data_IF_045382424364
#
_entry.id   IF_045382424364
#
_cell.length_a   1.000
_cell.length_b   1.000
_cell.length_c   1.000
_cell.angle_alpha   90.00
_cell.angle_beta   90.00
_cell.angle_gamma   90.00
#
_symmetry.space_group_name_H-M   'P 1'
#
loop_
_entity.id
_entity.type
_entity.pdbx_description
1 polymer ?
#
# COMPACT_ATOMS: atom_id res chain seq x y z
N UNK A 1 -26.75 -47.59 14.76
CA UNK A 1 -25.56 -46.69 14.14
C UNK A 1 -25.60 -46.52 12.80
N UNK A 2 -25.66 -48.12 12.24
CA UNK A 2 -26.29 -47.64 10.64
C UNK A 2 -27.34 -46.55 10.59
N UNK A 3 -28.23 -46.94 10.96
CA UNK A 3 -29.59 -45.92 10.68
C UNK A 3 -29.09 -44.16 10.69
N UNK A 4 -28.28 -43.94 11.90
CA UNK A 4 -27.43 -42.51 11.99
C UNK A 4 -27.16 -41.97 11.14
N UNK A 5 -25.91 -42.47 10.27
CA UNK A 5 -25.28 -42.95 8.92
C UNK A 5 -25.75 -42.47 7.85
N UNK A 6 -27.09 -43.23 7.33
CA UNK A 6 -28.14 -43.06 6.92
C UNK A 6 -28.88 -41.95 6.59
N UNK A 7 -29.66 -41.41 7.79
CA UNK A 7 -30.16 -40.32 7.92
C UNK A 7 -29.07 -38.99 7.73
N UNK A 8 -27.94 -39.21 7.77
CA UNK A 8 -27.08 -37.77 7.99
C UNK A 8 -26.03 -38.38 5.91
N UNK A 9 -26.14 -38.91 5.99
CA UNK A 9 -25.32 -39.29 4.67
C UNK A 9 -24.90 -38.44 3.47
N UNK A 10 -26.61 -37.83 3.16
CA UNK A 10 -26.54 -36.93 2.35
C UNK A 10 -26.01 -35.17 2.68
N UNK A 11 -26.03 -35.43 3.95
CA UNK A 11 -25.71 -33.65 4.71
C UNK A 11 -24.29 -33.74 4.84
N UNK A 12 -23.25 -35.47 5.25
CA UNK A 12 -21.80 -35.70 4.68
C UNK A 12 -21.25 -35.50 3.36
N UNK A 13 -21.91 -35.72 2.02
CA UNK A 13 -21.42 -35.94 0.94
C UNK A 13 -22.01 -33.91 0.43
N UNK A 14 -22.40 -33.53 1.13
CA UNK A 14 -23.07 -32.15 0.71
C UNK A 14 -21.36 -31.30 1.96
N UNK A 15 -20.81 -31.53 2.62
CA UNK A 15 -19.65 -31.11 3.24
C UNK A 15 -18.93 -31.22 3.38
N UNK A 16 -18.47 -32.43 2.36
CA UNK A 16 -17.17 -33.29 1.67
C UNK A 16 -16.99 -32.39 0.42
N UNK A 17 -18.16 -32.57 -0.10
CA UNK A 17 -18.13 -31.50 -1.37
C UNK A 17 -17.84 -29.97 -1.32
N UNK A 18 -18.09 -29.38 -0.40
CA UNK A 18 -17.87 -27.93 0.08
C UNK A 18 -16.41 -28.31 0.05
N UNK A 19 -15.55 -29.07 1.23
CA UNK A 19 -14.27 -29.23 1.23
C UNK A 19 -13.33 -28.76 0.30
N UNK A 20 -14.30 -30.37 -0.39
CA UNK A 20 -13.52 -30.74 -2.23
C UNK A 20 -13.14 -29.55 -2.89
N UNK A 21 -14.10 -28.07 -2.76
CA UNK A 21 -14.27 -27.18 -3.55
C UNK A 21 -13.38 -26.14 -3.22
N UNK A 22 -13.61 -25.86 -2.02
CA UNK A 22 -12.66 -24.84 -1.22
C UNK A 22 -11.08 -25.32 -1.56
N UNK A 23 -10.63 -26.65 -1.12
CA UNK A 23 -9.33 -27.03 -1.46
C UNK A 23 -8.96 -26.93 -2.78
N UNK A 24 -9.80 -27.04 -3.90
CA UNK A 24 -9.34 -27.61 -5.18
C UNK A 24 -9.05 -25.64 -5.43
N UNK A 25 -10.39 -24.55 -4.91
CA UNK A 25 -9.74 -23.43 -5.44
C UNK A 25 -8.67 -22.53 -4.69
N UNK A 26 -8.65 -23.23 -3.34
CA UNK A 26 -6.83 -22.31 -3.05
C UNK A 26 -5.57 -23.18 -3.27
N UNK A 27 -6.16 -24.53 -4.00
CA UNK A 27 -4.55 -24.92 -5.11
C UNK A 27 -4.77 -24.84 -6.19
N UNK A 28 -6.02 -24.33 -7.17
CA UNK A 28 -6.11 -23.59 -8.15
C UNK A 28 -5.01 -22.41 -7.87
N UNK A 29 -5.48 -21.42 -7.07
CA UNK A 29 -4.98 -20.14 -7.27
C UNK A 29 -3.11 -20.18 -6.72
N UNK A 30 -3.06 -21.44 -5.78
CA UNK A 30 -1.22 -21.61 -5.44
C UNK A 30 -0.54 -21.80 -6.49
N UNK A 31 -1.01 -23.27 -7.88
CA UNK A 31 -1.01 -23.51 -8.93
C UNK A 31 -0.64 -22.39 -9.66
N UNK A 32 -1.80 -20.72 -9.96
CA UNK A 32 -2.00 -20.02 -11.19
C UNK A 32 -0.43 -19.10 -10.70
N UNK A 33 -0.48 -18.98 -9.10
CA UNK A 33 0.28 -17.64 -8.68
C UNK A 33 2.31 -18.46 -9.39
N UNK A 34 2.34 -19.53 -8.96
CA UNK A 34 3.70 -20.12 -9.51
C UNK A 34 3.60 -20.11 -10.65
N UNK A 35 2.87 -20.88 -11.66
CA UNK A 35 3.14 -20.46 -13.45
C UNK A 35 3.57 -19.00 -13.66
N UNK A 36 2.63 -18.09 -12.86
CA UNK A 36 2.87 -16.92 -13.79
C UNK A 36 3.71 -15.75 -12.85
N UNK A 37 4.22 -15.76 -11.95
CA UNK A 37 4.74 -15.32 -10.88
C UNK A 37 4.77 -13.89 -11.10
N UNK A 38 4.52 -13.09 -10.25
CA UNK A 38 4.88 -11.97 -10.74
C UNK A 38 4.91 -10.86 -8.71
N UNK A 39 5.83 -10.13 -8.66
CA UNK A 39 6.05 -9.39 -7.37
C UNK A 39 5.11 -7.90 -7.69
N UNK A 40 4.93 -7.39 -6.76
CA UNK A 40 4.59 -5.99 -6.00
C UNK A 40 4.77 -5.85 -4.64
N UNK A 41 4.37 -4.58 -4.30
CA UNK A 41 4.34 -3.93 -3.07
C UNK A 41 3.20 -3.67 -2.64
N UNK A 42 2.25 -4.41 -1.65
CA UNK A 42 0.94 -3.87 -1.03
C UNK A 42 1.17 -2.97 0.26
N UNK A 43 -0.05 -2.32 0.32
CA UNK A 43 -0.64 -1.50 1.76
C UNK A 43 -1.57 -2.11 2.40
N UNK A 44 -0.92 -2.40 3.69
CA UNK A 44 -2.22 -3.42 4.61
C UNK A 44 -3.49 -2.15 5.15
N UNK A 45 -4.39 -2.30 4.60
CA UNK A 45 -5.66 -1.58 4.67
C UNK A 45 -6.51 -2.20 6.09
N UNK A 46 -6.53 -2.64 6.70
CA UNK A 46 -7.08 -3.47 7.81
C UNK A 46 -6.91 -4.42 7.77
N UNK A 47 -6.57 -5.40 9.11
CA UNK A 47 -6.39 -6.00 10.11
C UNK A 47 -7.32 -6.73 10.52
N UNK A 48 -7.96 -7.46 10.90
CA UNK A 48 -9.17 -8.40 11.64
C UNK A 48 -8.28 -9.21 12.56
N UNK A 49 -8.38 -9.45 14.14
CA UNK A 49 -7.47 -10.40 14.94
C UNK A 49 -8.64 -11.03 15.13
N UNK A 50 -8.57 -12.59 15.66
CA UNK A 50 -8.78 -13.52 15.49
C UNK A 50 -8.97 -14.79 15.45
N UNK A 51 -9.78 -16.06 15.66
CA UNK A 51 -9.61 -17.41 15.61
C UNK A 51 -9.29 -17.38 13.45
N UNK A 52 -9.64 -16.54 13.14
CA UNK A 52 -9.22 -16.55 11.84
C UNK A 52 -9.35 -15.32 11.21
N UNK A 53 -7.35 -14.90 11.41
CA UNK A 53 -7.31 -13.46 11.32
C UNK A 53 -7.07 -13.19 9.80
N UNK A 54 -8.02 -11.86 9.23
CA UNK A 54 -7.88 -11.56 8.13
C UNK A 54 -6.94 -10.24 7.35
N UNK A 55 -6.64 -10.07 7.00
CA UNK A 55 -5.90 -8.83 6.18
C UNK A 55 -6.20 -8.43 5.01
N UNK A 56 -7.07 -7.11 4.92
CA UNK A 56 -7.23 -6.54 3.74
C UNK A 56 -6.30 -5.87 2.96
N UNK A 57 -5.90 -5.58 2.05
CA UNK A 57 -4.50 -5.06 1.11
C UNK A 57 -4.53 -4.43 0.07
N UNK A 58 -4.07 -3.46 -0.21
CA UNK A 58 -4.18 -3.17 -2.13
C UNK A 58 -3.01 -3.29 -2.80
N UNK A 59 -2.17 -3.12 -3.73
CA UNK A 59 -1.26 -2.98 -4.45
C UNK A 59 -1.92 -2.65 -5.98
N UNK A 60 -1.08 -2.34 -6.87
CA UNK A 60 -0.69 -1.58 -7.85
C UNK A 60 -0.45 -2.48 -9.12
N UNK A 61 -1.30 -2.94 -9.87
CA UNK A 61 -0.75 -3.66 -11.09
C UNK A 61 -1.65 -2.70 -12.26
N UNK A 62 -0.94 -2.67 -13.09
CA UNK A 62 -0.87 -2.05 -15.00
C UNK A 62 -2.15 -0.68 -14.55
N UNK A 63 -0.94 0.17 -14.12
CA UNK A 63 -2.24 1.29 -13.54
C UNK A 63 -3.53 1.10 -12.95
N UNK A 64 -4.27 -0.36 -12.35
CA UNK A 64 -5.00 -0.18 -11.37
C UNK A 64 -4.74 -0.76 -10.59
N UNK A 65 -5.68 -0.10 -9.19
CA UNK A 65 -5.78 -1.02 -7.70
C UNK A 65 -6.47 -1.81 -7.77
N UNK A 66 -5.96 -3.02 -7.43
CA UNK A 66 -6.13 -4.60 -6.80
C UNK A 66 -6.56 -4.48 -5.31
N UNK A 67 -7.84 -4.89 -4.73
CA UNK A 67 -7.80 -4.84 -3.55
C UNK A 67 -7.82 -6.61 -3.37
N UNK A 68 -7.50 -6.56 -1.94
CA UNK A 68 -7.31 -8.36 -1.95
C UNK A 68 -7.31 -8.82 -0.44
N UNK A 69 -8.07 -9.85 0.01
CA UNK A 69 -7.99 -10.22 1.54
C UNK A 69 -7.40 -11.70 1.47
N UNK A 70 -6.59 -11.43 2.79
CA UNK A 70 -5.08 -12.62 3.03
C UNK A 70 -6.11 -13.51 3.90
N UNK A 71 -6.07 -14.33 4.05
CA UNK A 71 -6.38 -15.51 5.51
C UNK A 71 -5.28 -15.76 6.55
N UNK A 72 -5.36 -15.80 7.31
CA UNK A 72 -4.44 -16.33 8.56
C UNK A 72 -3.20 -15.50 8.83
N UNK A 73 -2.90 -14.44 8.16
CA UNK A 73 -2.33 -13.54 7.90
C UNK A 73 -1.97 -12.40 9.21
N UNK A 74 -2.10 -12.83 10.77
CA UNK A 74 -2.54 -11.75 11.48
C UNK A 74 -1.47 -11.08 11.98
N UNK A 75 0.08 -11.72 11.77
CA UNK A 75 1.30 -10.84 12.07
C UNK A 75 1.59 -9.21 11.18
N UNK A 76 0.61 -9.14 9.79
CA UNK A 76 0.57 -7.89 9.30
C UNK A 76 0.12 -6.98 10.24
N UNK A 77 0.52 -5.52 10.08
CA UNK A 77 0.30 -4.47 10.96
C UNK A 77 -0.70 -3.61 10.16
N UNK A 78 -1.68 -2.54 10.28
CA UNK A 78 -2.35 -1.42 9.71
C UNK A 78 -1.56 -0.57 8.65
N UNK A 79 -1.62 -0.11 7.93
CA UNK A 79 -1.04 1.08 7.09
C UNK A 79 0.66 0.54 7.02
N UNK A 80 1.21 -0.52 7.19
CA UNK A 80 2.79 -0.72 6.84
C UNK A 80 2.30 -1.73 5.07
N UNK A 81 3.67 -1.47 4.64
CA UNK A 81 4.03 -2.21 3.39
C UNK A 81 4.15 -3.40 3.65
N UNK A 82 3.76 -4.33 2.35
CA UNK A 82 4.48 -5.91 2.87
C UNK A 82 4.85 -6.29 1.13
N UNK A 83 5.57 -7.29 0.92
CA UNK A 83 5.91 -7.89 -0.61
C UNK A 83 4.36 -8.49 -1.00
N UNK A 84 3.77 -8.42 -2.17
CA UNK A 84 2.86 -9.38 -2.48
C UNK A 84 3.09 -9.96 -3.98
N UNK A 85 2.58 -11.23 -3.79
CA UNK A 85 3.13 -12.03 -4.89
C UNK A 85 1.69 -12.50 -5.41
N UNK A 86 1.79 -12.34 -6.88
CA UNK A 86 0.20 -12.90 -7.86
C UNK A 86 0.89 -13.18 -8.62
N UNK A 87 -0.38 -13.69 -9.69
CA UNK A 87 -0.93 -14.17 -11.26
C UNK A 87 -0.65 -13.14 -11.98
N UNK A 88 0.64 -12.68 -12.58
CA UNK A 88 0.37 -11.82 -13.80
C UNK A 88 -0.94 -11.30 -14.67
N UNK A 89 -1.16 -12.79 -15.07
CA UNK A 89 -2.63 -12.90 -15.49
C UNK A 89 -3.74 -12.72 -14.92
N UNK A 90 -4.04 -12.67 -14.04
CA UNK A 90 -4.72 -12.69 -13.29
C UNK A 90 -4.66 -11.98 -11.54
N UNK A 91 -4.22 -10.75 -11.85
CA UNK A 91 -3.94 -10.25 -10.47
C UNK A 91 -4.51 -10.62 -8.88
N UNK A 92 -5.94 -10.91 -8.75
CA UNK A 92 -6.81 -11.08 -7.74
C UNK A 92 -6.21 -12.27 -7.24
N UNK A 93 -5.31 -13.34 -7.98
CA UNK A 93 -4.74 -14.33 -7.43
C UNK A 93 -3.75 -13.91 -6.61
N UNK A 94 -3.82 -13.09 -5.91
CA UNK A 94 -2.48 -12.82 -5.26
C UNK A 94 -2.34 -13.21 -3.19
N UNK A 95 -1.32 -13.41 -2.54
CA UNK A 95 -0.70 -13.31 -1.32
C UNK A 95 0.20 -12.56 -0.72
N UNK A 96 0.10 -11.94 0.17
CA UNK A 96 1.01 -10.91 0.36
C UNK A 96 1.90 -12.47 1.35
N UNK A 97 3.25 -11.98 1.41
CA UNK A 97 4.65 -12.27 1.62
C UNK A 97 4.57 -11.60 3.10
N UNK A 98 4.23 -12.40 4.33
CA UNK A 98 4.85 -11.63 5.73
C UNK A 98 6.21 -12.00 5.96
N UNK A 99 7.32 -11.33 5.35
CA UNK A 99 8.29 -11.03 5.68
C UNK A 99 8.58 -11.06 7.80
N UNK A 100 9.78 -10.84 8.28
CA UNK A 100 10.12 -10.87 9.24
C UNK A 100 9.38 -9.05 10.09
N UNK A 101 9.68 -8.20 9.59
CA UNK A 101 9.56 -6.63 9.53
C UNK A 101 8.74 -6.32 7.71
N UNK A 102 7.74 -5.49 7.84
CA UNK A 102 7.39 -4.89 6.84
C UNK A 102 8.22 -3.95 5.89
N UNK A 103 7.62 -3.59 4.92
CA UNK A 103 9.12 -2.35 3.93
C UNK A 103 8.76 -1.11 4.37
N UNK A 104 10.66 -0.44 4.33
CA UNK A 104 10.48 0.96 4.87
C UNK A 104 9.82 1.57 3.29
N UNK A 105 8.84 2.51 4.08
CA UNK A 105 7.98 3.51 3.37
C UNK A 105 9.34 4.22 2.09
N UNK A 106 10.37 4.61 2.77
CA UNK A 106 11.24 5.67 2.45
C UNK A 106 12.01 4.74 1.69
N UNK A 107 12.71 4.06 1.60
CA UNK A 107 12.91 2.94 0.68
C UNK A 107 12.15 2.75 -1.19
N UNK A 108 10.93 2.53 -0.88
CA UNK A 108 10.06 2.55 -1.26
C UNK A 108 10.12 3.96 -2.23
N UNK A 109 10.34 4.91 -1.71
CA UNK A 109 10.36 6.78 -2.35
C UNK A 109 11.14 6.54 -2.77
N UNK A 110 12.76 6.14 -2.48
CA UNK A 110 14.08 6.51 -2.56
C UNK A 110 14.11 5.47 -4.13
N UNK A 111 13.86 4.73 -4.63
CA UNK A 111 13.68 3.78 -5.72
C UNK A 111 12.78 4.44 -6.65
N UNK A 112 12.13 4.96 -5.90
CA UNK A 112 10.56 5.56 -7.23
C UNK A 112 10.81 6.31 -8.33
N UNK A 113 9.69 6.76 -8.82
CA UNK A 113 10.43 7.94 -10.17
C UNK A 113 10.51 9.50 -9.38
N UNK A 114 11.02 10.17 -10.15
CA UNK A 114 11.17 11.54 -9.77
C UNK A 114 9.46 12.20 -11.18
N UNK A 115 8.75 12.96 -10.13
CA UNK A 115 7.82 13.42 -11.22
C UNK A 115 7.90 15.51 -10.62
N UNK A 116 7.02 15.71 -11.49
CA UNK A 116 6.91 17.27 -11.44
C UNK A 116 5.44 17.38 -10.27
N UNK A 117 5.45 17.88 -9.28
CA UNK A 117 3.87 18.56 -8.83
C UNK A 117 4.20 19.92 -8.66
N UNK A 118 2.61 20.04 -8.96
CA UNK A 118 2.25 21.55 -9.08
C UNK A 118 1.67 22.53 -7.65
N UNK A 119 2.53 23.54 -7.33
CA UNK A 119 1.96 23.91 -6.21
C UNK A 119 0.28 25.04 -6.16
N UNK A 120 -0.30 24.26 -5.94
CA UNK A 120 -1.52 25.09 -6.06
C UNK A 120 -2.54 26.11 -5.07
N UNK A 121 -1.88 25.82 -4.55
CA UNK A 121 -2.22 27.13 -2.69
C UNK A 121 -0.64 26.91 -1.99
N UNK A 122 -0.29 28.41 -1.46
CA UNK A 122 0.15 28.99 -0.21
C UNK A 122 -0.40 29.11 0.45
N UNK A 123 0.07 28.81 1.99
CA UNK A 123 -0.57 29.37 3.08
C UNK A 123 0.49 29.45 4.16
N UNK A 124 0.35 30.93 4.57
CA UNK A 124 1.77 31.47 5.75
C UNK A 124 1.28 31.42 7.31
N UNK A 125 1.68 30.04 7.54
CA UNK A 125 1.44 30.19 8.90
C UNK A 125 2.11 30.41 10.15
N UNK A 126 3.36 30.90 9.39
CA UNK A 126 4.31 32.06 9.83
C UNK A 126 5.18 32.93 9.02
N UNK A 127 5.68 33.81 9.58
CA UNK A 127 6.78 34.79 9.15
C UNK A 127 8.11 33.58 8.25
N UNK A 128 8.00 32.47 8.79
CA UNK A 128 9.48 31.48 8.40
C UNK A 128 9.09 30.13 7.74
N UNK A 129 7.28 29.86 7.91
CA UNK A 129 7.28 28.65 7.11
C UNK A 129 6.17 28.75 6.48
N UNK A 130 6.20 28.41 5.22
CA UNK A 130 4.90 28.06 4.70
C UNK A 130 4.58 26.91 4.40
N UNK A 131 3.20 26.85 4.34
CA UNK A 131 2.24 25.80 3.69
C UNK A 131 2.09 25.27 2.41
N UNK A 132 2.55 24.32 1.70
CA UNK A 132 2.67 23.97 0.52
C UNK A 132 1.26 23.29 0.26
N UNK A 133 0.47 23.40 -0.71
CA UNK A 133 -0.87 22.55 -1.02
C UNK A 133 -0.08 22.38 -2.34
N UNK A 134 0.17 21.10 -2.75
CA UNK A 134 1.08 20.14 -3.89
C UNK A 134 0.18 19.21 -4.44
N UNK A 135 -0.30 19.45 -5.96
CA UNK A 135 -0.64 18.39 -6.49
C UNK A 135 -0.12 17.80 -7.16
N UNK A 136 -0.61 16.55 -8.08
CA UNK A 136 0.59 15.82 -9.25
C UNK A 136 -0.81 14.73 -9.75
N UNK A 137 -0.90 14.60 -11.10
CA UNK A 137 -1.38 13.42 -11.26
C UNK A 137 -0.25 11.98 -11.57
N UNK A 138 -0.47 10.81 -11.43
CA UNK A 138 0.05 9.77 -11.61
C UNK A 138 -1.24 8.88 -12.24
N UNK A 139 -0.89 8.12 -13.12
CA UNK A 139 -1.36 7.01 -14.03
C UNK A 139 -3.31 7.36 -13.57
N UNK A 140 -3.23 8.42 -14.32
CA UNK A 140 -4.95 9.03 -14.45
C UNK A 140 -5.63 9.40 -13.44
N UNK A 141 -5.07 9.28 -11.44
CA UNK A 141 -5.07 9.83 -10.55
C UNK A 141 -4.35 11.06 -9.87
N UNK A 142 -5.27 11.40 -9.56
CA UNK A 142 -4.97 13.07 -8.99
C UNK A 142 -4.52 12.95 -7.33
N UNK A 143 -3.57 13.71 -7.06
CA UNK A 143 -2.80 13.12 -5.79
C UNK A 143 -2.78 14.61 -5.12
N UNK A 144 -2.83 14.75 -3.82
CA UNK A 144 -2.71 16.22 -3.28
C UNK A 144 -2.16 15.73 -2.33
N UNK A 145 -1.34 16.75 -1.61
CA UNK A 145 -0.75 16.55 0.03
C UNK A 145 -0.64 18.09 0.25
N UNK A 146 -0.50 18.06 1.81
CA UNK A 146 0.29 19.67 1.85
C UNK A 146 1.84 19.20 2.65
N UNK A 147 2.92 19.68 2.58
CA UNK A 147 3.82 20.00 3.08
C UNK A 147 4.49 21.20 3.91
N UNK A 148 4.77 21.21 5.29
CA UNK A 148 5.10 22.61 5.71
C UNK A 148 7.15 23.24 5.55
N UNK A 149 7.48 23.95 5.05
CA UNK A 149 8.68 24.03 4.55
C UNK A 149 9.48 25.69 5.01
N UNK A 150 10.71 25.51 5.63
CA UNK A 150 11.43 27.31 5.71
C UNK A 150 10.76 27.90 4.31
N UNK A 151 10.72 29.23 5.04
CA UNK A 151 10.73 29.93 3.05
C UNK A 151 11.89 29.90 2.80
N UNK A 152 13.11 29.94 3.47
CA UNK A 152 14.55 29.96 2.58
C UNK A 152 14.80 28.29 2.05
N UNK A 153 14.00 27.82 2.08
CA UNK A 153 14.14 26.04 0.75
C UNK A 153 13.18 26.16 0.32
N UNK A 154 12.49 26.93 -0.31
CA UNK A 154 11.66 27.26 -1.51
C UNK A 154 12.76 27.64 -2.94
N UNK A 155 12.76 27.41 -3.69
CA UNK A 155 13.55 27.76 -4.67
C UNK A 155 12.55 28.54 -5.79
N UNK A 156 12.40 29.18 -4.87
CA UNK A 156 11.10 30.54 -6.09
C UNK A 156 12.16 32.01 -5.52
N UNK A 157 12.19 33.28 -6.50
CA UNK A 157 12.92 34.06 -6.89
C UNK A 157 11.85 35.05 -6.04
N UNK A 158 10.63 34.97 -5.74
CA UNK A 158 9.42 35.54 -4.96
C UNK A 158 8.53 34.06 -4.54
N UNK A 159 7.88 34.17 -3.16
CA UNK A 159 7.56 32.94 -2.66
C UNK A 159 5.70 33.74 -3.23
N UNK A 160 5.56 34.67 -3.04
CA UNK A 160 4.31 34.88 -3.83
C UNK A 160 3.92 34.40 -5.18
N UNK A 161 5.10 34.03 -6.05
CA UNK A 161 5.08 33.23 -7.99
C UNK A 161 5.37 31.95 -7.48
N UNK A 162 5.31 31.15 -6.01
CA UNK A 162 5.68 29.86 -6.15
C UNK A 162 4.04 29.84 -6.07
N UNK A 163 3.21 30.34 -6.16
CA UNK A 163 1.93 29.38 -6.49
C UNK A 163 1.72 29.22 -8.32
N UNK A 164 0.92 28.24 -8.69
CA UNK A 164 1.01 27.83 -9.72
C UNK A 164 2.31 27.39 -10.53
N UNK A 165 3.57 27.49 -9.51
CA UNK A 165 5.11 26.72 -9.98
C UNK A 165 4.85 24.91 -9.88
N UNK A 166 5.90 24.39 -10.58
CA UNK A 166 6.14 23.52 -10.26
C UNK A 166 7.41 23.14 -9.28
N UNK A 167 7.41 21.46 -8.61
CA UNK A 167 8.13 21.20 -7.86
C UNK A 167 8.50 19.90 -8.17
N UNK A 168 9.99 19.55 -8.01
CA UNK A 168 10.88 17.95 -7.94
C UNK A 168 10.21 17.72 -7.27
N UNK A 169 9.39 16.38 -7.09
CA UNK A 169 9.00 15.11 -5.89
C UNK A 169 9.16 13.97 -6.38
N UNK A 170 9.98 13.30 -5.45
CA UNK A 170 10.48 12.08 -5.97
C UNK A 170 8.95 10.83 -5.07
N UNK A 171 8.40 10.23 -5.91
CA UNK A 171 7.16 9.58 -5.34
C UNK A 171 7.38 7.73 -5.37
N UNK A 172 6.90 6.66 -5.10
CA UNK A 172 6.55 5.77 -4.59
C UNK A 172 6.27 4.96 -6.16
N UNK A 173 6.44 4.33 -7.20
CA UNK A 173 6.33 3.35 -8.36
C UNK A 173 4.74 2.46 -8.30
N UNK A 174 4.91 2.24 -6.57
CA UNK A 174 4.14 1.19 -5.92
C UNK A 174 2.96 1.58 -5.33
N UNK A 175 3.21 2.77 -4.67
CA UNK A 175 2.40 3.46 -3.17
C UNK A 175 2.58 5.19 -3.85
N UNK A 176 1.85 5.71 -5.23
CA UNK A 176 2.26 7.07 -5.27
C UNK A 176 1.77 7.90 -4.50
N UNK A 177 1.06 7.65 -3.26
CA UNK A 177 0.95 8.54 -1.85
C UNK A 177 2.04 8.91 -1.46
N UNK A 178 2.92 7.87 -1.24
CA UNK A 178 4.63 7.76 -0.53
C UNK A 178 5.40 8.97 -1.32
N UNK A 179 5.51 9.95 -1.29
CA UNK A 179 6.44 11.07 -1.65
C UNK A 179 7.02 11.67 -0.56
N UNK A 180 8.79 12.04 -1.03
CA UNK A 180 9.62 12.66 -0.16
C UNK A 180 9.32 13.50 0.21
N UNK A 181 8.45 14.83 -0.58
CA UNK A 181 8.47 16.34 0.54
C UNK A 181 7.24 15.94 1.59
N UNK A 182 6.36 15.03 1.29
CA UNK A 182 5.54 14.86 2.74
C UNK A 182 6.37 14.43 3.98
N UNK A 183 7.01 13.76 3.82
CA UNK A 183 8.06 12.97 4.88
C UNK A 183 9.25 13.95 5.29
N UNK A 184 9.39 15.00 4.75
CA UNK A 184 10.58 16.01 4.86
C UNK A 184 9.76 17.51 5.38
N UNK A 185 8.66 17.58 5.58
CA UNK A 185 7.57 18.57 5.91
C UNK A 185 8.12 18.39 7.10
N UNK A 186 7.70 19.60 8.06
CA UNK A 186 8.40 19.67 9.29
C UNK A 186 7.55 19.56 10.38
N UNK A 187 6.33 19.46 10.19
CA UNK A 187 5.03 18.81 10.80
C UNK A 187 5.10 17.03 10.78
N UNK A 188 6.19 16.64 10.38
CA UNK A 188 6.15 15.15 9.83
C UNK A 188 7.60 14.92 10.61
N UNK A 189 8.86 15.43 10.61
CA UNK A 189 9.97 14.93 11.26
C UNK A 189 10.16 14.04 11.93
N UNK A 190 9.34 13.95 12.83
CA UNK A 190 9.35 12.62 13.98
C UNK A 190 9.08 11.53 13.39
N UNK A 191 7.79 11.51 12.39
CA UNK A 191 7.17 10.16 11.56
C UNK A 191 8.71 9.80 10.89
N UNK A 192 9.54 10.61 10.17
CA UNK A 192 10.62 10.23 9.50
C UNK A 192 11.90 9.20 10.28
N UNK A 193 11.83 9.97 11.58
CA UNK A 193 12.75 9.95 12.66
C UNK A 193 12.49 7.87 13.31
N UNK A 194 11.16 8.47 13.64
CA UNK A 194 10.62 6.93 13.91
C UNK A 194 10.33 5.57 12.66
N UNK A 195 10.70 5.99 11.70
CA UNK A 195 10.52 5.02 10.59
C UNK A 195 11.92 4.59 10.46
N UNK A 196 13.04 5.66 10.67
CA UNK A 196 14.53 5.03 10.41
C UNK A 196 14.67 4.31 11.91
N UNK A 197 14.02 4.98 13.19
CA UNK A 197 14.27 3.42 14.19
C UNK A 197 14.01 2.52 14.19
N UNK A 198 12.94 2.18 13.50
CA UNK A 198 11.88 0.60 12.94
C UNK A 198 13.10 0.03 11.89
N UNK A 199 13.33 0.54 11.00
CA UNK A 199 14.25 -0.10 10.37
C UNK A 199 15.63 -0.08 10.25
N UNK A 200 16.59 0.77 10.36
CA UNK A 200 17.90 1.23 10.65
C UNK A 200 18.38 0.30 11.92
N UNK A 201 17.60 -0.56 12.48
CA UNK A 201 18.42 -1.14 13.80
C UNK A 201 17.96 -2.83 13.37
#
# INVERSE_FOLDING_TARGET
MKEVLRKHLGSILLVVAVITVIHWNESSKEKRINENKAFSYAKILSVKKGKRSRVSYKFLHNDKWIYETDSWNGKAEKNEFYKVIYDRNNPEYSDILLTRKSINPLDLIEKGKKIKGKIERIAYPSNTYLDLYISYNFLGERYEFRTRKHKDSIDCIVVSKCEGSEIDLRISDYQPELNNLFFESYDRIKIREKINRKYNK
#
